data_IF_203981994373
#
_entry.id   IF_203981994373
#
_cell.length_a   1.000
_cell.length_b   1.000
_cell.length_c   1.000
_cell.angle_alpha   90.00
_cell.angle_beta   90.00
_cell.angle_gamma   90.00
#
_symmetry.space_group_name_H-M   'P 1'
#
loop_
_entity.id
_entity.type
_entity.pdbx_description
1 polymer ?
#
# COMPACT_ATOMS: atom_id res chain seq x y z
N UNK A 1 17.69 -4.15 20.25
CA UNK A 1 16.91 -5.41 20.17
C UNK A 1 16.95 -6.13 18.87
N UNK A 2 17.11 -7.04 18.08
CA UNK A 2 16.68 -7.67 16.94
C UNK A 2 15.33 -7.55 16.57
N UNK A 3 15.33 -7.41 15.79
CA UNK A 3 13.55 -7.05 15.08
C UNK A 3 13.28 -8.42 14.54
N UNK A 4 12.63 -8.78 14.81
CA UNK A 4 11.81 -10.01 14.92
C UNK A 4 11.59 -10.65 13.56
N UNK A 5 11.61 -11.75 12.60
CA UNK A 5 11.22 -11.62 11.14
C UNK A 5 9.73 -11.47 11.68
N UNK A 6 8.76 -12.02 12.42
CA UNK A 6 7.37 -11.85 12.42
C UNK A 6 7.38 -9.79 12.69
N UNK A 7 7.52 -9.98 13.47
CA UNK A 7 7.26 -7.55 12.97
C UNK A 7 7.65 -7.44 11.61
N UNK A 8 9.22 -7.82 11.53
CA UNK A 8 9.48 -7.43 9.72
C UNK A 8 8.58 -7.61 8.49
N UNK A 9 8.22 -8.59 9.02
CA UNK A 9 6.49 -9.21 7.88
C UNK A 9 5.88 -8.21 7.83
N UNK A 10 5.16 -8.36 9.32
CA UNK A 10 4.13 -7.76 9.86
C UNK A 10 4.40 -5.97 9.15
N UNK A 11 5.43 -5.08 9.68
CA UNK A 11 5.46 -3.65 8.73
C UNK A 11 5.44 -4.06 7.34
N UNK A 12 5.85 -4.90 6.79
CA UNK A 12 5.86 -5.21 5.23
C UNK A 12 4.17 -5.16 4.75
N UNK A 13 3.67 -6.14 5.10
CA UNK A 13 1.66 -6.54 5.10
C UNK A 13 1.24 -4.73 5.29
N UNK A 14 1.92 -4.16 6.59
CA UNK A 14 1.30 -2.59 6.72
C UNK A 14 1.40 -2.05 5.50
N UNK A 15 2.48 -1.80 5.17
CA UNK A 15 3.38 -0.87 4.29
C UNK A 15 2.65 -1.27 3.25
N UNK A 16 2.29 -2.54 2.24
CA UNK A 16 1.55 -3.29 1.24
C UNK A 16 0.16 -2.82 1.25
N UNK A 17 -0.50 -2.65 2.43
CA UNK A 17 -1.87 -2.10 2.64
C UNK A 17 -1.86 -0.84 2.65
N UNK A 18 -1.55 -0.32 2.80
CA UNK A 18 -1.39 1.52 3.02
C UNK A 18 -1.17 1.77 1.30
N UNK A 19 -0.36 1.03 0.48
CA UNK A 19 0.23 1.49 -1.14
C UNK A 19 -1.08 0.89 -1.55
N UNK A 20 -1.59 -0.49 -1.32
CA UNK A 20 -2.98 -0.96 -2.34
C UNK A 20 -4.11 0.02 -2.20
N UNK A 21 -4.56 0.70 -1.24
CA UNK A 21 -5.23 1.80 -1.17
C UNK A 21 -4.90 3.08 -2.09
N UNK A 22 -3.34 3.57 -1.83
CA UNK A 22 -3.03 4.27 -2.69
C UNK A 22 -3.35 4.31 -4.11
N UNK A 23 -2.66 3.45 -4.32
CA UNK A 23 -2.58 2.61 -6.06
C UNK A 23 -4.28 2.17 -6.03
N UNK A 24 -5.11 1.81 -5.85
CA UNK A 24 -6.49 1.85 -5.96
C UNK A 24 -7.52 2.67 -6.63
N UNK A 25 -6.92 4.13 -6.45
CA UNK A 25 -7.59 5.42 -7.01
C UNK A 25 -6.88 5.94 -8.42
N UNK A 26 -5.95 5.14 -8.31
CA UNK A 26 -4.89 5.43 -9.58
C UNK A 26 -5.88 4.65 -10.78
N UNK A 27 -5.88 5.38 -11.85
CA UNK A 27 -7.04 5.09 -13.21
C UNK A 27 -8.27 4.79 -13.03
N UNK A 28 -9.18 5.42 -12.21
CA UNK A 28 -10.61 5.46 -12.06
C UNK A 28 -10.81 7.01 -13.15
N UNK A 29 -11.08 6.60 -13.91
CA UNK A 29 -11.36 7.84 -15.34
C UNK A 29 -12.89 7.51 -15.64
N UNK A 30 -13.84 8.42 -14.74
CA UNK A 30 -15.51 8.56 -14.56
C UNK A 30 -15.52 9.57 -15.62
N UNK A 31 -14.95 10.26 -16.60
CA UNK A 31 -15.21 11.75 -17.17
C UNK A 31 -15.83 11.43 -18.46
N UNK A 32 -16.06 10.31 -18.77
CA UNK A 32 -16.67 10.09 -20.35
C UNK A 32 -17.78 9.08 -19.77
N UNK A 33 -18.43 8.62 -18.86
CA UNK A 33 -19.48 7.08 -18.53
C UNK A 33 -20.50 7.13 -18.83
N UNK A 34 -20.50 7.04 -19.91
CA UNK A 34 -22.26 6.83 -20.61
C UNK A 34 -22.87 6.32 -19.68
N UNK A 35 -24.38 6.37 -19.37
CA UNK A 35 -25.50 6.16 -18.01
C UNK A 35 -25.53 4.81 -18.50
N UNK A 36 -25.62 3.63 -17.85
CA UNK A 36 -25.21 2.58 -17.65
C UNK A 36 -26.67 1.69 -18.16
N UNK A 37 -26.59 0.99 -19.01
CA UNK A 37 -27.90 0.63 -19.81
C UNK A 37 -28.38 -0.59 -19.06
N UNK A 38 -27.66 -1.32 -18.13
CA UNK A 38 -28.27 -2.92 -17.17
C UNK A 38 -27.87 -2.85 -16.15
N UNK A 39 -28.46 -1.76 -14.86
CA UNK A 39 -28.22 -2.00 -13.68
C UNK A 39 -26.40 -1.59 -13.28
N UNK A 40 -25.68 -1.46 -14.35
CA UNK A 40 -24.60 -1.23 -13.09
C UNK A 40 -24.40 -0.28 -12.51
N UNK A 41 -23.14 -0.11 -11.86
CA UNK A 41 -23.21 1.22 -10.79
C UNK A 41 -22.44 2.26 -11.39
N UNK A 42 -22.73 3.27 -11.63
CA UNK A 42 -22.00 4.57 -11.73
C UNK A 42 -20.77 5.16 -11.54
N UNK A 43 -19.68 4.55 -12.32
CA UNK A 43 -18.82 5.02 -11.70
C UNK A 43 -17.78 3.82 -11.44
N UNK A 44 -18.31 2.64 -11.93
CA UNK A 44 -17.22 1.37 -11.61
C UNK A 44 -16.35 1.11 -13.34
N UNK A 45 -14.73 1.07 -13.01
CA UNK A 45 -14.04 1.23 -14.33
C UNK A 45 -14.88 -0.18 -15.04
N UNK A 46 -15.03 -0.15 -16.10
CA UNK A 46 -15.17 -1.20 -17.62
C UNK A 46 -14.14 -2.07 -18.12
N UNK A 47 -12.63 -1.60 -17.37
CA UNK A 47 -11.70 -2.47 -17.00
C UNK A 47 -11.22 -2.03 -15.57
N UNK A 48 -10.84 -3.07 -14.59
CA UNK A 48 -10.99 -3.05 -13.48
C UNK A 48 -9.11 -3.53 -13.29
N UNK A 49 -8.83 -4.09 -14.29
CA UNK A 49 -6.88 -4.38 -14.54
C UNK A 49 -6.35 -4.53 -13.30
N UNK A 50 -7.37 -5.38 -12.25
CA UNK A 50 -7.34 -5.90 -10.84
C UNK A 50 -5.61 -6.09 -10.67
N UNK A 51 -4.98 -7.18 -11.56
CA UNK A 51 -3.87 -7.95 -11.56
C UNK A 51 -2.71 -7.58 -11.61
N UNK A 52 -3.00 -6.01 -12.50
CA UNK A 52 -1.61 -4.73 -12.79
C UNK A 52 -1.56 -3.61 -10.69
N UNK A 53 -2.91 -3.68 -10.88
CA UNK A 53 -2.74 -2.93 -9.47
C UNK A 53 -2.06 -3.52 -8.39
N UNK A 54 -2.26 -4.76 -8.30
CA UNK A 54 -2.24 -6.21 -7.32
C UNK A 54 -0.66 -5.76 -7.33
N UNK A 55 0.37 -6.26 -8.51
CA UNK A 55 1.48 -6.31 -8.90
C UNK A 55 2.21 -5.24 -8.55
N UNK A 56 1.48 -4.03 -9.05
CA UNK A 56 2.07 -2.70 -8.60
C UNK A 56 1.95 -2.29 -7.22
N UNK A 57 1.11 -2.60 -6.22
CA UNK A 57 1.13 -2.28 -5.08
C UNK A 57 2.13 -3.38 -4.66
N UNK A 58 2.69 -4.36 -5.03
CA UNK A 58 3.52 -5.67 -4.49
C UNK A 58 4.91 -4.84 -4.61
N UNK A 59 5.13 -4.32 -5.59
CA UNK A 59 6.68 -4.06 -5.74
C UNK A 59 6.56 -2.18 -4.95
N UNK A 60 5.45 -1.59 -4.96
CA UNK A 60 5.83 -0.34 -4.65
C UNK A 60 5.78 -0.21 -2.45
N UNK A 61 4.94 -1.45 -2.38
CA UNK A 61 5.23 -1.78 -0.72
C UNK A 61 6.82 -2.19 -0.38
N UNK A 62 7.05 -2.98 -1.29
CA UNK A 62 8.50 -3.90 -1.14
C UNK A 62 9.67 -2.98 -0.95
N UNK A 63 9.59 -1.32 -1.69
CA UNK A 63 10.15 -0.14 -2.08
C UNK A 63 9.82 0.50 -0.69
N UNK A 64 9.15 0.58 -0.69
CA UNK A 64 8.46 1.60 1.03
C UNK A 64 9.29 0.55 2.21
N UNK A 65 8.81 -0.32 2.68
CA UNK A 65 9.02 -1.59 3.18
C UNK A 65 10.77 -1.24 3.31
N UNK A 66 11.81 -1.43 2.22
CA UNK A 66 12.89 -1.67 2.20
C UNK A 66 13.78 -0.09 2.75
N UNK A 67 12.85 1.17 2.24
CA UNK A 67 13.23 2.27 3.07
C UNK A 67 12.99 2.32 4.77
N UNK A 68 11.81 1.98 4.76
CA UNK A 68 11.75 2.18 6.51
C UNK A 68 12.84 1.25 7.24
N UNK A 69 13.08 -0.28 6.99
CA UNK A 69 14.11 -0.86 7.10
C UNK A 69 15.76 -0.28 7.45
N UNK A 70 15.65 0.25 5.82
CA UNK A 70 16.81 1.26 5.97
C UNK A 70 17.36 2.19 7.10
N UNK A 71 16.07 2.90 7.02
CA UNK A 71 16.13 3.83 8.13
C UNK A 71 16.28 3.60 9.80
N UNK A 72 15.47 2.84 9.79
CA UNK A 72 15.81 1.51 10.97
C UNK A 72 17.19 1.16 11.54
N UNK A 73 17.35 0.17 10.64
CA UNK A 73 19.54 0.26 10.45
C UNK A 73 19.89 1.11 10.53
N UNK A 74 19.90 2.22 9.85
CA UNK A 74 21.06 3.28 9.75
C UNK A 74 20.63 4.20 11.38
N UNK A 75 19.95 3.43 12.32
CA UNK A 75 19.65 4.64 13.07
C UNK A 75 19.61 6.41 12.99
N UNK A 76 18.88 6.11 12.09
CA UNK A 76 18.78 7.57 11.74
C UNK A 76 17.85 8.43 12.76
N UNK A 77 17.07 7.73 13.03
CA UNK A 77 15.99 8.46 14.24
C UNK A 77 16.17 7.97 15.25
N UNK A 78 16.58 8.90 16.48
CA UNK A 78 16.60 8.54 17.75
C UNK A 78 15.52 8.08 18.26
N UNK A 79 15.13 6.80 19.09
CA UNK A 79 14.24 6.41 19.28
C UNK A 79 13.97 6.94 20.87
N UNK A 80 12.73 7.67 21.21
CA UNK A 80 12.50 7.86 22.53
C UNK A 80 12.84 6.61 23.89
N UNK A 81 12.96 6.29 24.72
CA UNK A 81 12.79 5.12 25.63
C UNK A 81 11.72 5.63 26.50
N UNK A 82 10.51 4.78 25.50
CA UNK A 82 9.62 4.87 26.29
C UNK A 82 9.43 3.96 28.01
N UNK A 83 9.51 4.85 29.03
CA UNK A 83 9.88 4.12 30.30
C UNK A 83 8.51 4.13 30.79
N UNK A 84 7.98 2.62 30.64
CA UNK A 84 7.08 2.37 31.35
C UNK A 84 7.22 1.02 31.68
N UNK A 85 7.52 0.95 33.24
CA UNK A 85 8.12 0.22 33.98
C UNK A 85 9.22 -0.67 33.44
#
# INVERSE_FOLDING_TARGET
>A
MPIGPITMFAIYVICWWVALFTILPLGMNQQDQAPPTDGAQWGAPDKPDLKKKFITTTWVGAILWAVIMAVIFLGLVPIPEVSGT
#
